data_IF_346292318630
#
_entry.id   IF_346292318630
#
_cell.length_a   1.000
_cell.length_b   1.000
_cell.length_c   1.000
_cell.angle_alpha   90.00
_cell.angle_beta   90.00
_cell.angle_gamma   90.00
#
_symmetry.space_group_name_H-M   'P 1'
#
loop_
_entity.id
_entity.type
_entity.pdbx_description
1 polymer ?
#
# COMPACT_ATOMS: atom_id res chain seq x y z
N UNK A 1 -64.06 32.33 -17.06
CA UNK A 1 -63.75 32.85 -18.06
C UNK A 1 -63.18 34.24 -17.25
N UNK A 2 -61.67 34.38 -17.34
CA UNK A 2 -60.75 34.08 -18.44
C UNK A 2 -59.02 33.81 -17.78
N UNK A 3 -58.62 32.63 -18.78
CA UNK A 3 -57.35 32.80 -18.95
C UNK A 3 -56.33 33.49 -19.86
N UNK A 4 -54.93 33.94 -18.86
CA UNK A 4 -54.16 34.36 -19.95
C UNK A 4 -52.83 34.24 -18.67
N UNK A 5 -52.23 33.08 -18.72
CA UNK A 5 -50.47 33.32 -19.04
C UNK A 5 -49.68 33.91 -19.99
N UNK A 6 -48.68 34.53 -19.80
CA UNK A 6 -47.38 34.05 -19.57
C UNK A 6 -46.50 35.17 -19.71
N UNK A 7 -45.39 34.63 -19.13
CA UNK A 7 -43.74 35.09 -19.50
C UNK A 7 -43.54 36.02 -19.84
N UNK A 8 -42.68 36.81 -18.66
CA UNK A 8 -41.63 38.22 -19.18
C UNK A 8 -40.49 37.85 -17.99
N UNK A 9 -40.31 36.82 -17.05
CA UNK A 9 -39.25 37.07 -16.07
C UNK A 9 -38.15 36.14 -16.27
N UNK A 10 -38.28 34.75 -16.99
CA UNK A 10 -37.55 34.02 -16.85
C UNK A 10 -36.15 33.80 -17.20
N UNK A 11 -35.59 35.12 -17.92
CA UNK A 11 -34.14 35.14 -17.86
C UNK A 11 -33.35 36.14 -16.53
N UNK A 12 -34.20 37.14 -15.83
CA UNK A 12 -33.50 37.71 -14.60
C UNK A 12 -33.62 36.85 -13.40
N UNK A 13 -34.24 35.85 -13.52
CA UNK A 13 -34.55 34.65 -12.70
C UNK A 13 -33.78 33.49 -12.47
N UNK A 14 -33.24 33.42 -14.16
CA UNK A 14 -32.06 32.48 -13.75
C UNK A 14 -30.91 32.98 -14.07
N UNK A 15 -30.90 34.72 -13.87
CA UNK A 15 -29.60 34.95 -14.15
C UNK A 15 -29.15 34.79 -11.92
N UNK A 16 -30.35 35.35 -11.31
CA UNK A 16 -30.61 35.64 -9.68
C UNK A 16 -30.18 34.09 -9.26
N UNK A 17 -30.68 32.98 -9.48
CA UNK A 17 -30.55 31.51 -9.03
C UNK A 17 -28.81 31.97 -9.63
N UNK A 18 -28.54 31.15 -11.14
CA UNK A 18 -27.36 31.45 -11.12
C UNK A 18 -26.25 32.07 -9.97
N UNK A 19 -26.27 33.33 -9.90
CA UNK A 19 -25.50 34.09 -9.22
C UNK A 19 -25.55 33.77 -7.21
N UNK A 20 -26.53 33.30 -7.03
CA UNK A 20 -26.75 32.24 -5.98
C UNK A 20 -25.81 31.14 -5.41
N UNK A 21 -26.17 30.63 -6.81
CA UNK A 21 -25.06 29.30 -6.83
C UNK A 21 -23.52 29.13 -7.06
N UNK A 22 -23.29 30.63 -8.01
CA UNK A 22 -22.08 30.68 -7.54
C UNK A 22 -21.40 31.33 -6.38
N UNK A 23 -22.55 32.24 -5.84
CA UNK A 23 -21.84 32.37 -4.33
C UNK A 23 -21.76 31.24 -3.45
N UNK A 24 -22.42 30.48 -3.45
CA UNK A 24 -22.63 29.37 -2.64
C UNK A 24 -21.35 28.09 -2.60
N UNK A 25 -21.29 28.06 -4.16
CA UNK A 25 -19.95 27.44 -4.93
C UNK A 25 -18.43 28.20 -4.51
N UNK A 26 -18.86 29.48 -4.35
CA UNK A 26 -17.49 30.31 -4.29
C UNK A 26 -17.02 29.78 -2.52
N UNK A 27 -18.14 29.69 -1.68
CA UNK A 27 -17.95 29.38 -0.30
C UNK A 27 -17.46 27.92 0.01
N UNK A 28 -17.59 26.98 -0.75
CA UNK A 28 -17.18 25.86 -0.66
C UNK A 28 -15.51 25.50 -0.31
N UNK A 29 -14.98 26.45 -1.32
CA UNK A 29 -13.26 25.84 -1.08
C UNK A 29 -12.34 26.89 -0.12
N UNK A 30 -13.24 27.58 0.82
CA UNK A 30 -12.98 28.30 1.65
C UNK A 30 -13.18 27.35 3.28
N UNK A 31 -14.43 26.66 2.96
CA UNK A 31 -14.69 25.88 4.36
C UNK A 31 -13.77 24.39 4.29
N UNK A 32 -13.13 24.00 2.66
CA UNK A 32 -12.31 22.79 2.52
C UNK A 32 -10.70 23.28 3.17
N UNK A 33 -10.58 24.68 2.66
CA UNK A 33 -8.99 24.28 2.85
C UNK A 33 -8.29 24.86 3.95
N UNK A 34 -9.12 24.61 5.20
CA UNK A 34 -8.00 24.27 6.33
C UNK A 34 -7.87 22.97 6.55
N UNK A 35 -8.55 22.14 5.97
CA UNK A 35 -8.63 20.19 6.24
C UNK A 35 -7.87 19.79 5.23
N UNK A 36 -7.61 20.39 3.60
CA UNK A 36 -6.77 19.74 3.52
C UNK A 36 -5.47 20.60 2.85
N UNK A 37 -5.59 21.72 3.02
CA UNK A 37 -4.17 22.40 2.78
C UNK A 37 -2.85 22.07 4.17
N UNK A 38 -3.71 21.50 5.24
CA UNK A 38 -2.75 20.89 6.53
C UNK A 38 -2.06 19.89 5.97
N UNK A 39 -1.31 19.88 5.03
CA UNK A 39 -0.90 19.30 4.58
C UNK A 39 0.63 19.00 4.82
N UNK A 40 0.52 18.55 6.11
CA UNK A 40 1.86 18.11 7.13
C UNK A 40 2.71 17.62 6.77
N UNK A 41 4.65 18.05 5.78
CA UNK A 41 5.37 17.32 5.87
C UNK A 41 5.53 17.57 3.69
N UNK A 42 5.69 18.54 3.12
CA UNK A 42 5.63 19.09 1.84
C UNK A 42 6.98 17.46 1.39
N UNK A 43 7.74 17.30 2.32
CA UNK A 43 8.88 16.42 1.63
C UNK A 43 8.89 15.01 2.69
N UNK A 44 7.75 14.41 2.50
CA UNK A 44 7.78 13.06 3.68
C UNK A 44 6.87 12.06 3.12
N UNK A 45 6.52 10.75 4.18
CA UNK A 45 5.69 9.82 3.37
C UNK A 45 4.32 10.28 3.99
N UNK A 46 3.11 10.18 3.00
CA UNK A 46 1.90 10.70 3.60
C UNK A 46 0.91 9.45 3.63
N UNK A 47 0.39 10.05 4.36
CA UNK A 47 -0.74 8.77 5.17
C UNK A 47 -2.05 8.76 3.97
N UNK A 48 -2.47 9.81 3.69
CA UNK A 48 -3.41 9.81 2.48
C UNK A 48 -2.59 9.10 1.36
N UNK A 49 -2.01 8.91 1.22
CA UNK A 49 -0.93 8.39 -0.32
C UNK A 49 -0.83 6.89 -0.24
N UNK A 50 -0.91 6.59 1.31
CA UNK A 50 -0.80 5.38 1.79
C UNK A 50 -2.34 5.06 1.67
N UNK A 51 -3.40 5.56 2.53
CA UNK A 51 -4.69 5.02 1.97
C UNK A 51 -5.27 4.90 0.78
N UNK A 52 -4.89 5.87 -0.13
CA UNK A 52 -5.04 5.65 -1.73
C UNK A 52 -4.08 4.40 -2.55
N UNK A 53 -3.28 3.99 -1.91
CA UNK A 53 -2.46 3.01 -2.43
C UNK A 53 -3.18 1.50 -2.16
N UNK A 54 -3.14 1.83 -0.23
CA UNK A 54 -4.40 0.27 -0.33
C UNK A 54 -5.87 0.13 -0.63
N UNK A 55 -6.49 1.45 -1.25
CA UNK A 55 -7.66 1.25 -1.99
C UNK A 55 -7.53 0.69 -3.07
N UNK A 56 -6.51 1.28 -3.82
CA UNK A 56 -6.60 0.77 -5.36
C UNK A 56 -5.70 -0.25 -5.63
N UNK A 57 -5.06 -0.87 -4.61
CA UNK A 57 -4.10 -2.27 -4.29
C UNK A 57 -5.43 -3.42 -3.90
N UNK A 58 -6.38 -2.85 -3.21
CA UNK A 58 -7.47 -3.60 -3.15
C UNK A 58 -8.69 -3.70 -4.07
N UNK A 59 -8.63 -2.93 -5.44
CA UNK A 59 -9.37 -3.10 -6.17
C UNK A 59 -8.66 -3.99 -6.97
N UNK A 60 -7.44 -3.87 -6.98
CA UNK A 60 -6.66 -4.57 -8.41
C UNK A 60 -7.06 -5.93 -7.51
N UNK A 61 -6.71 -6.52 -6.54
CA UNK A 61 -6.89 -7.57 -5.94
C UNK A 61 -8.28 -8.58 -6.34
N UNK A 62 -9.14 -6.98 -6.54
CA UNK A 62 -10.54 -7.54 -6.65
C UNK A 62 -10.75 -8.33 -7.56
N UNK A 63 -10.34 -7.27 -8.77
CA UNK A 63 -10.12 -7.78 -10.60
C UNK A 63 -9.01 -8.82 -10.54
N UNK A 64 -8.45 -9.09 -9.90
CA UNK A 64 -7.53 -10.27 -10.16
C UNK A 64 -7.69 -11.75 -9.76
N UNK A 65 -7.68 -12.95 -11.08
CA UNK A 65 -8.03 -14.15 -10.87
C UNK A 65 -6.74 -14.86 -10.29
N UNK A 66 -5.23 -14.35 -10.46
CA UNK A 66 -4.29 -14.36 -9.68
C UNK A 66 -3.62 -13.46 -8.50
N UNK A 67 -3.02 -14.11 -7.76
CA UNK A 67 -1.31 -13.26 -7.75
C UNK A 67 -0.55 -13.85 -7.33
N UNK A 68 0.76 -13.52 -7.38
CA UNK A 68 2.00 -14.06 -7.30
C UNK A 68 3.28 -13.07 -6.59
N UNK A 69 4.20 -13.44 -5.58
CA UNK A 69 5.18 -12.27 -5.32
C UNK A 69 6.60 -12.59 -5.76
N UNK A 70 7.34 -12.27 -6.03
CA UNK A 70 8.70 -12.55 -6.54
C UNK A 70 9.78 -11.34 -5.52
N UNK A 71 10.24 -11.88 -4.55
CA UNK A 71 11.09 -10.45 -3.92
C UNK A 71 10.09 -9.64 -3.67
N UNK A 72 10.21 -8.26 -3.99
CA UNK A 72 9.98 -6.88 -3.35
C UNK A 72 8.91 -6.57 -4.56
N UNK A 73 8.29 -7.21 -5.31
CA UNK A 73 7.29 -7.47 -6.50
C UNK A 73 6.16 -7.63 -6.42
N UNK A 74 4.84 -7.39 -6.88
CA UNK A 74 3.84 -8.18 -6.38
C UNK A 74 2.81 -7.68 -7.82
N UNK A 75 3.05 -9.45 -8.08
CA UNK A 75 2.29 -9.64 -9.64
C UNK A 75 0.79 -10.13 -9.70
N UNK A 76 -0.21 -9.32 -10.17
CA UNK A 76 -1.43 -9.59 -9.88
C UNK A 76 -2.12 -9.66 -11.67
N UNK A 77 -2.86 -11.02 -11.33
CA UNK A 77 -3.28 -11.35 -13.21
C UNK A 77 -4.92 -10.95 -13.14
N UNK A 78 -5.33 -10.12 -14.35
CA UNK A 78 -6.82 -9.65 -14.14
C UNK A 78 -7.60 -10.72 -14.80
N UNK A 79 -9.11 -10.85 -14.95
CA UNK A 79 -9.35 -11.67 -15.31
C UNK A 79 -10.17 -11.15 -17.07
N UNK A 80 -9.47 -9.92 -17.05
CA UNK A 80 -8.84 -9.24 -18.38
C UNK A 80 -8.12 -10.11 -19.54
N UNK A 81 -7.15 -10.92 -18.81
CA UNK A 81 -5.87 -11.26 -19.05
C UNK A 81 -4.60 -10.04 -18.73
N UNK A 82 -5.04 -8.98 -18.15
CA UNK A 82 -4.30 -7.93 -18.13
C UNK A 82 -3.26 -8.33 -16.66
N UNK A 83 -1.67 -8.07 -16.91
CA UNK A 83 -0.55 -8.17 -15.92
C UNK A 83 -0.41 -6.88 -14.94
N UNK A 84 -0.90 -6.50 -13.93
CA UNK A 84 -0.23 -5.59 -12.97
C UNK A 84 0.38 -5.71 -12.07
N UNK A 85 1.47 -5.27 -11.70
CA UNK A 85 2.66 -5.44 -10.97
C UNK A 85 3.43 -3.75 -10.13
N UNK A 86 3.22 -4.40 -8.70
CA UNK A 86 3.77 -3.34 -8.17
C UNK A 86 5.32 -3.28 -7.86
N UNK A 87 6.22 -2.80 -7.87
CA UNK A 87 7.73 -2.86 -8.10
C UNK A 87 8.09 -2.07 -6.84
N UNK A 88 8.96 -2.17 -6.26
CA UNK A 88 9.51 -1.07 -5.34
C UNK A 88 11.37 -0.82 -6.22
N UNK A 89 10.94 0.83 -6.97
CA UNK A 89 11.67 1.27 -7.90
C UNK A 89 11.85 2.54 -7.12
N UNK A 90 13.94 2.90 -7.00
CA UNK A 90 14.21 3.75 -6.00
C UNK A 90 13.16 3.81 -4.70
N UNK A 91 13.05 4.87 -4.22
CA UNK A 91 12.38 5.42 -3.16
C UNK A 91 10.82 5.40 -3.16
N UNK A 92 10.56 4.70 -4.43
CA UNK A 92 8.65 4.80 -4.71
C UNK A 92 8.26 3.40 -5.40
N UNK A 93 6.79 3.08 -4.67
CA UNK A 93 6.29 2.18 -5.21
C UNK A 93 5.47 2.07 -6.97
N UNK A 94 6.28 1.42 -7.74
CA UNK A 94 5.91 2.22 -9.12
C UNK A 94 4.25 0.81 -9.70
N UNK A 95 3.68 1.13 -9.98
CA UNK A 95 2.80 0.30 -10.73
C UNK A 95 3.03 0.35 -12.04
N UNK A 96 2.96 -0.73 -13.00
CA UNK A 96 2.71 -1.06 -14.13
C UNK A 96 1.48 -2.09 -14.60
N UNK A 97 0.86 -2.06 -15.93
CA UNK A 97 0.18 -2.55 -16.62
C UNK A 97 0.83 -3.09 -17.57
N UNK A 98 0.56 -4.69 -17.83
CA UNK A 98 1.62 -5.62 -19.20
C UNK A 98 3.09 -4.47 -19.05
N UNK A 99 3.90 -4.04 -18.47
CA UNK A 99 4.77 -3.83 -18.12
C UNK A 99 4.99 -2.33 -19.11
N UNK A 100 4.14 -1.96 -19.10
CA UNK A 100 4.11 -0.58 -19.63
C UNK A 100 3.25 0.65 -18.13
N UNK A 101 3.57 1.57 -18.09
CA UNK A 101 3.23 2.34 -17.17
C UNK A 101 4.28 3.11 -16.29
N UNK A 102 4.33 3.97 -15.93
CA UNK A 102 4.88 4.93 -14.84
C UNK A 102 4.47 5.60 -13.47
N UNK A 103 2.98 4.69 -13.34
CA UNK A 103 2.21 5.25 -12.19
C UNK A 103 3.03 5.31 -11.10
N UNK A 104 3.54 6.17 -10.05
CA UNK A 104 3.81 5.83 -8.77
C UNK A 104 2.95 5.93 -7.87
N UNK A 105 2.56 4.59 -7.02
CA UNK A 105 1.34 4.49 -6.05
C UNK A 105 1.42 5.05 -4.73
N UNK A 106 3.32 4.99 -4.18
CA UNK A 106 3.24 5.64 -3.18
C UNK A 106 4.95 5.95 -3.42
N UNK A 107 5.01 7.43 -2.62
CA UNK A 107 6.72 7.89 -2.73
C UNK A 107 7.38 7.23 -1.21
N UNK A 108 8.11 7.73 -1.22
CA UNK A 108 9.35 7.76 -0.02
C UNK A 108 8.94 6.61 0.80
N UNK A 109 9.18 5.44 -0.06
CA UNK A 109 9.27 3.91 0.56
C UNK A 109 10.86 3.86 0.42
N UNK A 110 11.10 3.01 1.81
CA UNK A 110 12.61 2.15 1.81
C UNK A 110 12.30 0.84 1.50
N UNK A 111 11.59 0.33 1.84
CA UNK A 111 11.10 -1.64 1.95
C UNK A 111 9.66 -1.50 1.74
N UNK A 112 9.61 -2.68 1.11
CA UNK A 112 8.23 -3.19 1.00
C UNK A 112 8.17 -4.44 1.04
N UNK A 113 7.12 -5.57 1.86
CA UNK A 113 7.32 -6.64 1.86
C UNK A 113 5.91 -7.11 1.63
N UNK A 114 5.53 -8.11 0.75
CA UNK A 114 4.31 -8.83 0.17
C UNK A 114 4.34 -9.83 0.71
N UNK A 115 3.72 -10.65 1.47
CA UNK A 115 3.01 -11.76 2.54
C UNK A 115 1.71 -12.23 1.92
N UNK A 116 1.88 -13.58 0.63
CA UNK A 116 0.72 -14.36 0.55
C UNK A 116 0.15 -14.99 1.19
N UNK A 117 -1.13 -14.85 1.70
CA UNK A 117 -2.38 -15.61 2.49
C UNK A 117 -3.55 -16.46 2.04
N UNK A 118 -4.03 -17.47 2.19
CA UNK A 118 -4.82 -18.11 1.70
C UNK A 118 -6.40 -17.13 1.67
N UNK A 119 -6.60 -16.20 2.11
CA UNK A 119 -7.28 -15.30 2.33
C UNK A 119 -7.52 -13.76 1.78
N UNK A 120 -5.82 -13.40 1.43
CA UNK A 120 -5.09 -12.36 0.98
C UNK A 120 -4.58 -12.10 1.12
N UNK A 121 -3.28 -10.91 0.56
CA UNK A 121 -2.24 -10.13 1.20
C UNK A 121 -1.67 -9.28 1.82
N UNK A 122 -0.23 -9.97 2.86
CA UNK A 122 -0.20 -8.88 4.12
C UNK A 122 0.72 -8.03 3.41
N UNK A 123 0.44 -6.70 3.36
CA UNK A 123 1.48 -5.87 2.88
C UNK A 123 2.25 -4.84 4.11
N UNK A 124 3.68 -4.51 3.98
CA UNK A 124 4.44 -4.07 4.71
C UNK A 124 5.22 -2.93 4.35
N UNK A 125 5.18 -1.46 4.67
CA UNK A 125 5.87 -1.30 3.77
C UNK A 125 6.88 0.05 4.97
N UNK A 126 7.95 0.37 4.83
CA UNK A 126 8.87 0.83 5.68
C UNK A 126 8.84 2.25 5.08
N UNK A 127 8.46 3.50 5.33
CA UNK A 127 8.75 4.83 5.10
C UNK A 127 10.56 5.22 5.09
N UNK A 128 10.94 6.00 4.43
CA UNK A 128 12.07 6.67 4.55
C UNK A 128 12.51 7.18 5.73
N UNK A 129 11.47 7.79 6.43
CA UNK A 129 11.20 8.20 7.88
C UNK A 129 11.51 6.92 8.97
N UNK A 130 11.68 5.98 8.90
CA UNK A 130 11.88 4.57 9.30
C UNK A 130 10.52 4.21 10.15
N UNK A 131 9.19 5.11 9.76
CA UNK A 131 8.19 4.53 10.40
C UNK A 131 7.28 2.98 9.35
N UNK A 132 6.86 2.28 9.96
CA UNK A 132 5.84 0.78 9.20
C UNK A 132 4.81 1.17 9.48
N UNK A 133 4.12 1.01 8.02
CA UNK A 133 2.63 0.92 7.86
C UNK A 133 2.35 -0.86 7.45
N UNK A 134 1.34 -1.17 8.14
CA UNK A 134 0.50 -2.48 7.53
C UNK A 134 -0.63 -2.60 7.23
N UNK A 135 -0.71 -3.07 6.11
CA UNK A 135 -2.23 -3.29 5.70
C UNK A 135 -2.95 -5.38 5.26
N UNK A 136 -3.91 -5.65 5.80
CA UNK A 136 -4.26 -6.54 5.41
C UNK A 136 -5.37 -6.54 4.43
N UNK A 137 -4.93 -6.75 2.88
CA UNK A 137 -5.59 -6.57 2.18
C UNK A 137 -6.55 -7.98 1.64
N UNK A 138 -7.97 -8.07 2.33
CA UNK A 138 -8.59 -9.60 1.55
C UNK A 138 -9.50 -8.93 0.27
N UNK A 139 -9.71 -10.53 0.09
CA UNK A 139 -10.64 -10.55 -1.39
C UNK A 139 -11.93 -10.26 -0.74
N UNK A 140 -12.69 -9.33 -1.15
CA UNK A 140 -14.16 -9.52 -0.95
C UNK A 140 -14.94 -10.87 -1.16
N UNK A 141 -14.48 -11.35 -2.26
CA UNK A 141 -14.92 -12.60 -3.07
C UNK A 141 -14.04 -13.56 -2.76
N UNK A 142 -13.68 -14.73 -1.23
CA UNK A 142 -13.27 -15.62 -1.21
C UNK A 142 -14.56 -16.33 -2.44
N UNK A 143 -13.92 -17.11 -3.32
CA UNK A 143 -14.30 -18.12 -3.75
C UNK A 143 -14.25 -19.74 -2.76
N UNK A 144 -15.46 -19.70 -2.34
CA UNK A 144 -16.29 -20.54 -1.63
C UNK A 144 -16.14 -21.85 -2.28
N UNK A 145 -15.09 -22.63 -2.74
CA UNK A 145 -14.85 -24.30 -3.42
C UNK A 145 -15.70 -25.24 -2.59
N UNK A 146 -17.05 -25.21 -2.61
CA UNK A 146 -17.55 -26.37 -2.31
C UNK A 146 -17.56 -27.33 -3.82
N UNK A 147 -16.51 -28.47 -3.33
CA UNK A 147 -16.31 -29.49 -4.20
C UNK A 147 -15.01 -30.26 -4.08
N UNK A 148 -15.96 -31.67 -3.15
CA UNK A 148 -14.77 -32.83 -3.13
C UNK A 148 -13.83 -33.20 -4.37
N UNK A 149 -12.81 -33.26 -4.29
CA UNK A 149 -12.05 -34.48 -4.89
C UNK A 149 -10.46 -34.48 -4.52
N UNK A 150 -10.13 -35.39 -3.75
CA UNK A 150 -9.33 -36.34 -3.14
C UNK A 150 -7.93 -36.17 -4.50
N UNK A 151 -7.09 -36.06 -3.23
CA UNK A 151 -6.16 -36.83 -3.26
C UNK A 151 -4.82 -36.64 -4.95
N UNK A 152 -4.21 -35.63 -4.48
CA UNK A 152 -2.59 -35.73 -5.09
C UNK A 152 -1.59 -35.46 -4.13
N UNK A 153 -1.14 -36.67 -3.60
CA UNK A 153 0.12 -36.89 -2.89
C UNK A 153 0.99 -36.58 -3.74
N UNK A 154 1.80 -35.31 -4.16
CA UNK A 154 2.79 -35.00 -4.56
C UNK A 154 3.95 -35.10 -3.66
N UNK A 155 4.46 -36.16 -3.32
CA UNK A 155 6.24 -36.58 -3.03
C UNK A 155 6.81 -35.86 -3.46
N UNK A 156 7.60 -34.87 -2.84
CA UNK A 156 8.53 -33.94 -3.26
C UNK A 156 9.48 -34.24 -2.23
N UNK A 157 10.47 -35.41 -1.88
CA UNK A 157 11.66 -35.87 -1.12
C UNK A 157 12.71 -34.79 -1.37
N UNK A 158 12.82 -34.23 -0.19
CA UNK A 158 14.09 -33.76 -0.16
C UNK A 158 15.17 -33.18 -0.52
N UNK A 159 14.91 -31.68 0.25
CA UNK A 159 16.23 -30.65 0.14
C UNK A 159 15.66 -29.66 1.75
N UNK A 160 16.24 -30.53 2.96
CA UNK A 160 16.53 -29.93 4.00
C UNK A 160 17.39 -28.76 4.11
N UNK A 161 17.18 -27.78 4.30
CA UNK A 161 18.37 -26.61 4.67
C UNK A 161 17.56 -25.07 4.51
N UNK A 162 16.33 -25.34 5.50
CA UNK A 162 16.71 -24.24 6.85
C UNK A 162 17.13 -22.55 6.36
N UNK A 163 15.62 -22.52 6.92
CA UNK A 163 15.11 -21.04 6.98
C UNK A 163 14.52 -20.63 8.46
N UNK A 164 15.17 -20.41 9.08
CA UNK A 164 14.37 -20.26 10.73
C UNK A 164 13.52 -18.90 10.83
N UNK A 165 11.95 -19.06 10.91
CA UNK A 165 11.66 -18.10 11.80
C UNK A 165 12.24 -17.66 13.11
N UNK A 166 12.39 -16.37 12.88
CA UNK A 166 12.73 -15.80 14.34
C UNK A 166 11.87 -14.47 14.08
N UNK A 167 10.68 -15.08 14.68
CA UNK A 167 9.44 -14.28 15.72
C UNK A 167 10.74 -13.56 17.50
N UNK A 168 10.87 -12.70 17.71
CA UNK A 168 10.83 -12.33 18.98
C UNK A 168 11.23 -10.80 19.14
N UNK A 169 10.40 -10.04 19.56
CA UNK A 169 11.01 -8.84 19.80
C UNK A 169 11.69 -9.16 21.50
N UNK A 170 12.43 -8.55 21.93
CA UNK A 170 13.09 -8.62 23.18
C UNK A 170 14.21 -7.06 23.60
N UNK A 171 13.98 -6.39 24.46
CA UNK A 171 14.61 -5.31 25.22
C UNK A 171 15.90 -5.58 25.40
N UNK A 172 16.87 -4.78 25.26
CA UNK A 172 17.83 -4.79 25.76
C UNK A 172 17.97 -4.35 27.59
N UNK A 173 18.33 -5.32 28.35
CA UNK A 173 17.94 -4.72 29.98
C UNK A 173 20.33 -5.14 29.11
N UNK A 174 20.72 -4.19 29.74
CA UNK A 174 21.93 -4.48 30.31
C UNK A 174 22.42 -5.54 31.45
N UNK A 175 23.32 -5.91 31.55
CA UNK A 175 24.01 -5.95 32.59
C UNK A 175 25.31 -7.59 32.78
N UNK A 176 26.66 -6.91 32.85
CA UNK A 176 27.56 -7.93 33.32
C UNK A 176 28.41 -8.88 32.49
N UNK A 177 29.38 -7.78 32.20
CA UNK A 177 30.74 -8.65 31.83
C UNK A 177 31.53 -9.60 32.95
N UNK A 178 31.41 -10.69 32.30
CA UNK A 178 32.48 -11.68 33.29
C UNK A 178 33.47 -12.21 32.21
N UNK A 179 34.95 -12.18 32.85
CA UNK A 179 36.21 -12.62 31.63
C UNK A 179 35.98 -13.92 31.54
N UNK A 180 37.12 -14.52 30.75
CA UNK A 180 38.36 -14.02 30.63
C UNK A 180 39.20 -14.40 29.57
N UNK A 181 40.39 -14.08 29.66
CA UNK A 181 41.71 -15.05 29.39
C UNK A 181 41.81 -15.77 27.69
N UNK A 182 42.80 -15.39 27.15
CA UNK A 182 43.86 -16.67 26.47
C UNK A 182 44.10 -16.37 25.08
N UNK A 183 44.88 -14.99 24.90
CA UNK A 183 46.23 -15.23 23.75
C UNK A 183 46.74 -13.90 23.80
N UNK A 184 47.89 -14.25 24.31
CA UNK A 184 48.81 -13.03 24.34
C UNK A 184 50.80 -13.65 24.48
N UNK A 185 50.85 -13.51 23.65
CA UNK A 185 52.72 -14.10 23.16
C UNK A 185 53.52 -13.00 21.65
N UNK A 186 53.39 -12.17 21.86
CA UNK A 186 54.51 -11.47 21.09
C UNK A 186 55.43 -11.11 21.49
N UNK A 187 56.77 -11.66 21.00
CA UNK A 187 57.88 -11.51 21.28
C UNK A 187 58.32 -9.87 21.08
N UNK A 188 59.40 -9.21 21.82
CA UNK A 188 60.42 -8.23 22.21
C UNK A 188 60.78 -7.56 22.74
N UNK A 189 62.11 -7.89 22.88
CA UNK A 189 63.25 -7.07 23.73
C UNK A 189 63.11 -6.09 24.75
N UNK A 190 63.67 -6.02 25.55
CA UNK A 190 65.10 -5.18 26.02
C UNK A 190 65.46 -4.72 27.13
N UNK A 191 66.26 -4.92 27.35
CA UNK A 191 67.74 -4.81 28.22
C UNK A 191 67.37 -5.12 29.79
#
# INVERSE_FOLDING_TARGET
MINSQEKGFTFLEMLLVMAIVLLMTSLLPLLLNVRLFKYENVNGFHHIEWEIFVQQLKKELNESKQWKTSGTTLYLEKFTGEKVSFELYQSSIRRQVNGTGNETALQFVENVTYILTNRGIFLRVTSSEGKTYEAFISRLFSQGGGGDAKSKRRDFSNHSHDVIFLSVGAIPCARIVSGGNGSNGIRTTIS
#
